data_IF_173417071340
#
_entry.id   IF_173417071340
#
_cell.length_a   1.000
_cell.length_b   1.000
_cell.length_c   1.000
_cell.angle_alpha   90.00
_cell.angle_beta   90.00
_cell.angle_gamma   90.00
#
_symmetry.space_group_name_H-M   'P 1'
#
loop_
_entity.id
_entity.type
_entity.pdbx_description
1 polymer ?
#
# COMPACT_ATOMS: atom_id res chain seq x y z
N UNK A 1 -15.75 6.05 10.46
CA UNK A 1 -16.13 4.35 11.21
C UNK A 1 -14.68 3.64 11.01
N UNK A 2 -14.51 2.68 11.36
CA UNK A 2 -13.20 1.67 11.29
C UNK A 2 -13.17 1.02 9.85
N UNK A 3 -14.03 1.67 8.87
CA UNK A 3 -14.37 1.19 7.55
C UNK A 3 -14.60 1.94 6.89
N UNK A 4 -14.26 3.47 6.92
CA UNK A 4 -14.99 4.61 6.10
C UNK A 4 -13.95 4.28 5.09
N UNK A 5 -12.72 4.21 5.15
CA UNK A 5 -12.02 3.99 3.95
C UNK A 5 -12.30 3.28 2.39
N UNK A 6 -13.36 2.38 2.84
CA UNK A 6 -14.00 1.39 1.60
C UNK A 6 -15.18 2.40 1.27
N UNK A 7 -15.59 3.40 1.85
CA UNK A 7 -17.02 4.19 1.21
C UNK A 7 -16.04 5.12 0.49
N UNK A 8 -14.99 6.00 0.57
CA UNK A 8 -14.42 6.68 0.01
C UNK A 8 -12.86 7.16 0.37
N UNK A 9 -11.88 8.17 -0.18
CA UNK A 9 -10.50 8.21 -0.11
C UNK A 9 -10.42 9.66 1.30
N UNK A 10 -11.73 10.10 1.54
CA UNK A 10 -11.52 11.70 1.72
C UNK A 10 -11.53 11.11 3.69
N UNK A 11 -11.28 10.32 4.16
CA UNK A 11 -11.30 9.69 5.53
C UNK A 11 -10.09 9.34 5.34
N UNK A 12 -9.13 8.77 4.48
CA UNK A 12 -8.08 8.54 4.72
C UNK A 12 -6.61 9.94 4.36
N UNK A 13 -7.01 10.75 3.53
CA UNK A 13 -6.45 11.80 3.72
C UNK A 13 -6.49 13.01 4.65
N UNK A 14 -7.83 12.67 5.25
CA UNK A 14 -8.14 13.67 6.66
C UNK A 14 -6.91 12.93 8.06
N UNK A 15 -6.99 11.09 7.78
CA UNK A 15 -6.06 11.01 8.50
C UNK A 15 -4.44 10.57 8.61
N UNK A 16 -4.07 10.50 7.30
CA UNK A 16 -2.43 10.35 6.30
C UNK A 16 -1.99 11.29 5.83
N UNK A 17 -0.71 11.70 5.96
CA UNK A 17 0.38 12.93 5.63
C UNK A 17 0.84 12.24 4.76
N UNK A 18 1.77 11.19 4.83
CA UNK A 18 2.68 10.59 4.75
C UNK A 18 4.06 10.94 5.47
N UNK A 19 3.63 11.55 6.59
CA UNK A 19 4.52 12.42 7.35
C UNK A 19 5.75 11.21 7.97
N UNK A 20 5.26 9.95 8.25
CA UNK A 20 5.87 8.65 8.31
C UNK A 20 7.00 8.35 7.84
N UNK A 21 7.11 8.67 6.19
CA UNK A 21 8.06 8.20 4.95
C UNK A 21 8.94 9.12 5.25
N UNK A 22 10.26 8.76 5.41
CA UNK A 22 11.42 9.81 5.22
C UNK A 22 11.31 10.11 3.09
N UNK A 23 12.25 10.66 3.03
CA UNK A 23 12.20 11.14 1.16
C UNK A 23 13.35 9.48 1.01
N UNK A 24 14.53 9.44 1.99
CA UNK A 24 15.21 8.09 1.12
C UNK A 24 14.43 6.83 1.21
N UNK A 25 13.05 6.88 1.52
CA UNK A 25 12.67 5.64 1.47
C UNK A 25 11.41 5.69 -0.20
N UNK A 26 11.14 6.96 -0.02
CA UNK A 26 10.79 7.27 -2.03
C UNK A 26 11.32 6.44 -2.91
N UNK A 27 12.26 6.13 -3.03
CA UNK A 27 12.87 5.16 -4.08
C UNK A 27 12.71 3.78 -3.93
N UNK A 28 12.59 3.30 -2.90
CA UNK A 28 11.96 1.90 -2.57
C UNK A 28 10.60 1.56 -2.45
N UNK A 29 10.43 2.36 -2.23
CA UNK A 29 8.29 2.47 -2.37
C UNK A 29 8.45 2.49 -4.04
N UNK A 30 8.55 3.71 -4.68
CA UNK A 30 8.21 3.84 -5.56
C UNK A 30 8.72 2.50 -6.96
N UNK A 31 9.83 1.70 -6.99
CA UNK A 31 10.35 0.24 -7.60
C UNK A 31 8.96 -0.61 -7.03
N UNK A 32 8.81 -0.75 -5.27
CA UNK A 32 7.80 -1.90 -5.01
C UNK A 32 6.55 -2.14 -5.73
N UNK A 33 6.04 -0.54 -5.27
CA UNK A 33 4.75 -0.17 -5.73
C UNK A 33 4.82 -0.58 -6.92
N UNK A 34 5.40 -0.10 -8.07
CA UNK A 34 5.46 -0.23 -9.32
C UNK A 34 5.57 -1.55 -10.12
N UNK A 35 6.32 -2.51 -9.80
CA UNK A 35 6.10 -3.59 -9.53
C UNK A 35 4.57 -4.63 -9.08
N UNK A 36 4.48 -4.40 -7.88
CA UNK A 36 3.09 -4.65 -7.08
C UNK A 36 1.66 -4.19 -8.12
N UNK A 37 1.83 -3.26 -8.68
CA UNK A 37 0.97 -2.73 -9.64
C UNK A 37 0.81 -3.29 -10.64
N UNK A 38 1.93 -3.55 -11.42
CA UNK A 38 1.94 -4.77 -12.61
C UNK A 38 1.89 -6.04 -12.59
N UNK A 39 1.77 -6.49 -11.48
CA UNK A 39 0.89 -8.33 -11.21
C UNK A 39 0.24 -8.38 -11.73
N UNK A 40 0.24 -9.43 -12.34
CA UNK A 40 -0.97 -9.69 -13.66
C UNK A 40 -2.35 -10.04 -12.12
N UNK A 41 -2.08 -11.04 -11.36
CA UNK A 41 -3.48 -11.32 -10.41
C UNK A 41 -3.62 -9.95 -9.09
N UNK A 42 -4.83 -9.62 -9.22
CA UNK A 42 -5.21 -9.24 -7.81
C UNK A 42 -5.79 -9.38 -6.86
N UNK A 43 -5.10 -10.47 -6.15
CA UNK A 43 -5.70 -11.25 -5.14
C UNK A 43 -5.23 -11.31 -4.19
N UNK A 44 -5.56 -11.70 -2.52
CA UNK A 44 -4.53 -10.96 -1.86
C UNK A 44 -3.67 -12.13 -1.41
N UNK A 45 -3.57 -13.30 -1.77
CA UNK A 45 -2.90 -14.34 -1.37
C UNK A 45 -1.81 -14.19 -2.62
N UNK A 46 -1.69 -13.31 -3.93
CA UNK A 46 -1.05 -13.37 -4.75
C UNK A 46 -0.04 -12.01 -4.61
N UNK A 47 -0.60 -10.79 -3.89
CA UNK A 47 -0.19 -10.31 -3.49
C UNK A 47 0.90 -9.89 -1.92
N UNK A 48 0.31 -11.03 -1.39
CA UNK A 48 1.12 -11.33 -0.39
C UNK A 48 2.21 -12.07 -0.52
N UNK A 49 2.07 -13.23 -1.51
CA UNK A 49 3.46 -13.96 -2.00
C UNK A 49 4.19 -13.03 -2.57
N UNK A 50 3.65 -12.19 -3.81
CA UNK A 50 4.71 -11.15 -4.27
C UNK A 50 5.36 -10.10 -3.52
N UNK A 51 4.87 -9.75 -2.49
CA UNK A 51 5.18 -8.60 -1.17
C UNK A 51 6.67 -9.67 -0.57
N UNK A 52 6.12 -10.68 -0.06
CA UNK A 52 7.39 -11.27 0.46
C UNK A 52 8.35 -11.41 0.01
N UNK A 53 8.46 -12.33 -1.21
CA UNK A 53 9.30 -12.25 -2.71
C UNK A 53 10.21 -11.37 -2.85
N UNK A 54 9.17 -10.36 -3.18
CA UNK A 54 9.72 -8.79 -3.30
C UNK A 54 10.90 -8.58 -2.60
N UNK A 55 10.43 -8.49 -0.99
CA UNK A 55 10.94 -8.19 0.34
C UNK A 55 12.49 -9.31 0.52
N UNK A 56 12.21 -10.40 0.19
CA UNK A 56 13.46 -11.44 0.68
C UNK A 56 14.63 -11.00 -0.51
N UNK A 57 14.22 -11.19 -1.92
CA UNK A 57 14.86 -10.61 -2.83
C UNK A 57 15.73 -9.39 -2.70
N UNK A 58 15.01 -8.03 -2.85
CA UNK A 58 15.85 -6.74 -2.36
C UNK A 58 16.36 -6.70 -1.20
N UNK A 59 15.99 -7.29 -0.26
CA UNK A 59 16.94 -7.04 1.15
C UNK A 59 15.63 -6.20 2.22
N UNK A 60 14.86 -5.49 1.69
CA UNK A 60 14.19 -4.45 2.61
C UNK A 60 13.00 -5.40 3.22
N UNK A 61 12.87 -4.79 4.40
CA UNK A 61 11.86 -5.08 5.57
C UNK A 61 10.62 -5.54 5.07
N UNK A 62 9.64 -6.43 4.76
CA UNK A 62 8.47 -6.43 4.79
C UNK A 62 7.72 -5.44 4.93
N UNK A 63 7.89 -4.70 6.66
CA UNK A 63 7.10 -3.89 7.35
C UNK A 63 7.25 -2.28 6.24
N UNK A 64 8.24 -2.30 5.79
CA UNK A 64 8.89 -1.02 4.93
C UNK A 64 8.07 -1.14 4.00
N UNK A 65 7.03 -1.48 3.35
CA UNK A 65 6.85 -1.84 2.64
C UNK A 65 5.04 -2.28 2.47
N UNK A 66 4.79 -2.78 3.65
CA UNK A 66 3.11 -3.47 4.00
C UNK A 66 2.71 -2.13 4.89
N UNK A 67 3.54 -1.35 5.62
CA UNK A 67 2.98 0.02 6.58
C UNK A 67 2.65 0.81 5.64
N UNK A 68 3.41 1.39 4.45
CA UNK A 68 3.48 2.65 3.81
C UNK A 68 1.86 2.39 3.07
N UNK A 69 1.60 1.13 2.76
CA UNK A 69 0.63 1.02 2.08
C UNK A 69 -0.83 0.91 2.88
N UNK A 70 -0.44 0.33 4.22
CA UNK A 70 -1.71 -0.20 4.93
C UNK A 70 -2.09 1.71 5.30
N UNK A 71 -1.05 2.66 5.83
CA UNK A 71 -1.49 4.11 6.23
C UNK A 71 -1.79 4.54 4.61
N UNK A 72 -1.98 4.78 3.18
CA UNK A 72 -2.65 5.02 2.23
C UNK A 72 -3.39 4.40 2.04
N UNK A 73 -3.74 3.10 2.16
CA UNK A 73 -4.88 2.44 2.00
C UNK A 73 -6.24 2.93 3.02
N UNK A 74 -5.92 2.95 4.21
CA UNK A 74 -6.64 2.94 5.48
C UNK A 74 -6.83 4.24 6.39
N UNK A 75 -5.47 4.88 5.89
CA UNK A 75 -5.22 5.97 6.92
C UNK A 75 -4.89 5.50 8.73
N UNK A 76 -4.85 4.36 8.76
CA UNK A 76 -4.58 3.56 10.04
C UNK A 76 -3.86 2.59 9.99
N UNK A 77 -2.93 2.59 11.27
CA UNK A 77 -1.71 1.34 11.59
C UNK A 77 -2.26 0.06 11.98
N UNK A 78 -3.77 0.09 11.86
CA UNK A 78 -4.50 -1.37 12.27
C UNK A 78 -5.76 -1.21 11.44
N UNK A 79 -5.27 -2.28 10.74
CA UNK A 79 -6.58 -2.70 9.98
C UNK A 79 -6.57 -4.62 9.82
N UNK A 80 -7.24 -5.15 9.17
CA UNK A 80 -7.41 -6.21 8.46
C UNK A 80 -6.58 -6.72 7.54
N UNK A 81 -6.10 -7.58 7.22
CA UNK A 81 -5.08 -7.68 6.15
C UNK A 81 -4.70 -6.77 5.00
N UNK A 82 -3.38 -6.18 4.97
CA UNK A 82 -3.53 -5.11 3.84
C UNK A 82 -4.03 -5.62 2.67
N UNK A 83 -3.65 -6.53 2.14
CA UNK A 83 -3.93 -7.45 0.64
C UNK A 83 -4.76 -7.74 0.63
N UNK A 84 -5.81 -8.36 1.79
CA UNK A 84 -7.30 -8.19 1.73
C UNK A 84 -7.84 -6.94 1.68
N UNK A 85 -7.72 -5.81 1.88
CA UNK A 85 -8.22 -4.70 1.82
C UNK A 85 -7.59 -4.15 0.41
N UNK A 86 -6.77 -4.27 -0.05
CA UNK A 86 -6.29 -3.83 -1.28
C UNK A 86 -7.58 -4.67 -2.46
N UNK A 87 -7.24 -5.79 -2.14
CA UNK A 87 -8.35 -6.79 -2.93
C UNK A 87 -9.88 -6.22 -3.08
N UNK A 88 -10.34 -6.20 -1.70
CA UNK A 88 -11.58 -5.24 -1.67
C UNK A 88 -11.67 -4.02 -2.37
N UNK A 89 -10.86 -2.78 -2.16
CA UNK A 89 -10.67 -1.63 -2.56
C UNK A 89 -10.52 -1.84 -4.36
N UNK A 90 -9.75 -2.68 -5.25
CA UNK A 90 -9.24 -3.11 -6.10
C UNK A 90 -8.20 -2.21 -6.70
N UNK A 91 -7.51 -2.53 -7.61
CA UNK A 91 -6.46 -2.15 -7.81
C UNK A 91 -5.91 -0.77 -8.20
N UNK A 92 -7.10 -0.04 -9.15
CA UNK A 92 -7.54 1.27 -9.21
C UNK A 92 -7.48 2.54 -8.64
N UNK A 93 -7.93 1.61 -7.49
CA UNK A 93 -7.80 2.48 -6.08
C UNK A 93 -7.19 2.71 -5.24
N UNK A 94 -6.72 1.22 -5.10
CA UNK A 94 -5.50 1.16 -4.07
C UNK A 94 -4.10 2.36 -4.86
N UNK A 95 -4.14 2.03 -6.21
CA UNK A 95 -2.86 2.70 -7.10
C UNK A 95 -2.82 3.97 -6.88
N UNK A 96 -4.68 5.11 -7.07
CA UNK A 96 -4.82 6.36 -6.55
C UNK A 96 -4.26 6.73 -5.27
N UNK A 97 -4.80 5.44 -4.51
CA UNK A 97 -4.38 6.18 -3.04
C UNK A 97 -2.96 6.12 -3.07
N UNK A 98 -1.83 5.83 -3.45
CA UNK A 98 -0.27 5.22 -3.30
C UNK A 98 0.23 6.40 -3.96
N UNK A 99 -0.62 6.59 -5.19
CA UNK A 99 0.26 7.56 -6.11
C UNK A 99 -0.10 9.21 -5.51
N UNK A 100 -1.55 8.93 -4.47
CA UNK A 100 -2.10 10.41 -3.72
C UNK A 100 -0.64 10.70 -3.06
N UNK A 101 0.46 9.90 -2.27
CA UNK A 101 1.08 9.68 -1.13
C UNK A 101 2.63 9.83 -1.76
N UNK A 102 2.57 9.72 -3.57
CA UNK A 102 4.43 10.11 -4.14
C UNK A 102 4.89 8.85 -4.00
N UNK A 103 3.87 7.30 -3.54
CA UNK A 103 4.93 6.31 -3.50
C UNK A 103 4.91 5.69 -4.86
N UNK A 104 4.28 6.06 -5.85
CA UNK A 104 4.38 5.55 -7.09
C UNK A 104 4.35 6.51 -8.11
N UNK A 105 5.18 6.58 -9.27
CA UNK A 105 5.08 7.66 -10.16
C UNK A 105 4.07 7.55 -11.36
#
# INVERSE_FOLDING_TARGET
>A
GYSDYFLSFEPVKERYDASDVKEAQLPVLRRFYGELFAHPEWRAPELEIFTREWSEREGVKMKEIAMPFRMALTGMKVSPGIFEVAEHLGREESRRRVAHFGFIE
#
